data_IF_181301885445
#
_entry.id   IF_181301885445
#
_cell.length_a   1.000
_cell.length_b   1.000
_cell.length_c   1.000
_cell.angle_alpha   90.00
_cell.angle_beta   90.00
_cell.angle_gamma   90.00
#
_symmetry.space_group_name_H-M   'P 1'
#
loop_
_entity.id
_entity.type
_entity.pdbx_description
1 polymer ?
#
# COMPACT_ATOMS: atom_id res chain seq x y z
N UNK A 1 3.01 -10.59 14.37
CA UNK A 1 1.76 -10.47 13.56
C UNK A 1 1.34 -12.24 13.09
N UNK A 2 0.03 -12.22 13.73
CA UNK A 2 -0.72 -13.03 12.45
C UNK A 2 -1.43 -13.09 11.70
N UNK A 3 -0.75 -13.21 10.64
CA UNK A 3 -0.83 -12.99 9.10
C UNK A 3 -2.79 -13.57 9.29
N UNK A 4 -2.83 -14.85 10.21
CA UNK A 4 -4.41 -14.78 9.85
C UNK A 4 -5.64 -13.99 10.40
N UNK A 5 -4.84 -12.96 10.95
CA UNK A 5 -6.02 -11.77 11.22
C UNK A 5 -6.65 -10.80 10.58
N UNK A 6 -5.80 -10.82 9.54
CA UNK A 6 -6.23 -10.04 8.39
C UNK A 6 -7.18 -10.41 7.36
N UNK A 7 -7.68 -10.11 7.45
CA UNK A 7 -9.45 -10.53 6.77
C UNK A 7 -9.61 -9.06 5.35
N UNK A 8 -9.99 -9.89 4.70
CA UNK A 8 -10.66 -9.12 3.56
C UNK A 8 -11.82 -8.34 4.21
N UNK A 9 -12.44 -7.36 3.63
CA UNK A 9 -13.28 -6.29 4.43
C UNK A 9 -12.68 -5.44 5.03
N UNK A 10 -11.46 -5.59 5.95
CA UNK A 10 -10.90 -5.17 7.04
C UNK A 10 -10.61 -3.43 6.75
N UNK A 11 -10.75 -2.47 7.55
CA UNK A 11 -10.45 -0.55 7.27
C UNK A 11 -8.89 -0.34 7.48
N UNK A 12 -7.72 -0.51 6.83
CA UNK A 12 -6.79 0.40 7.33
C UNK A 12 -6.96 1.72 7.46
N UNK A 13 -6.07 1.85 8.68
CA UNK A 13 -6.19 3.20 9.43
C UNK A 13 -4.90 3.23 9.39
N UNK A 14 -4.14 4.72 8.94
CA UNK A 14 -2.86 5.12 9.30
C UNK A 14 -3.01 5.97 10.68
N UNK A 15 -1.30 6.33 11.14
CA UNK A 15 -0.79 6.77 12.35
C UNK A 15 -1.57 8.57 11.76
N UNK A 16 -2.17 9.34 12.51
CA UNK A 16 -2.50 10.43 12.56
C UNK A 16 -1.40 11.33 13.17
N UNK A 17 -0.41 12.00 12.76
CA UNK A 17 0.34 12.68 13.40
C UNK A 17 -0.23 14.09 14.11
N UNK A 18 0.23 14.17 15.40
CA UNK A 18 -0.36 15.19 15.72
C UNK A 18 -1.40 14.94 16.95
N UNK A 19 -1.99 13.67 16.82
CA UNK A 19 -3.40 13.13 17.60
C UNK A 19 -3.25 12.22 18.34
N UNK A 20 -3.63 12.60 19.45
CA UNK A 20 -3.53 11.81 21.19
C UNK A 20 -4.24 10.81 21.03
N UNK A 21 -5.47 10.77 19.93
CA UNK A 21 -6.08 9.24 20.05
C UNK A 21 -5.49 8.62 19.19
N UNK A 22 -6.19 7.32 19.40
CA UNK A 22 -5.85 6.20 18.85
C UNK A 22 -6.85 5.88 17.46
N UNK A 23 -7.86 6.62 17.52
CA UNK A 23 -7.95 7.04 15.83
C UNK A 23 -7.68 7.71 15.19
N UNK A 24 -6.85 6.46 14.36
CA UNK A 24 -5.97 6.38 13.21
C UNK A 24 -6.40 6.94 12.06
N UNK A 25 -6.47 7.44 10.66
CA UNK A 25 -6.59 7.77 9.28
C UNK A 25 -7.28 7.02 8.16
N UNK A 26 -8.37 6.52 8.04
CA UNK A 26 -8.62 6.03 7.11
C UNK A 26 -8.26 5.85 5.87
N UNK A 27 -7.25 5.20 5.24
CA UNK A 27 -6.62 4.91 3.98
C UNK A 27 -7.05 4.43 3.02
N UNK A 28 -7.79 3.20 3.52
CA UNK A 28 -8.59 2.30 2.51
C UNK A 28 -9.17 1.38 3.28
N UNK A 29 -9.80 -0.15 2.28
CA UNK A 29 -9.85 -1.27 3.01
C UNK A 29 -9.56 -2.91 2.10
N UNK A 30 -9.16 -3.42 2.90
CA UNK A 30 -8.51 -4.65 2.46
C UNK A 30 -9.05 -5.46 1.26
N UNK A 31 -8.68 -5.25 0.26
CA UNK A 31 -9.49 -6.39 -0.62
C UNK A 31 -8.74 -8.14 -0.27
N UNK A 32 -7.74 -8.50 -0.03
CA UNK A 32 -6.71 -9.41 -0.62
C UNK A 32 -5.34 -9.54 0.52
N UNK A 33 -4.93 -10.66 1.04
CA UNK A 33 -3.73 -10.67 1.44
C UNK A 33 -2.97 -11.09 -0.13
N UNK A 34 -1.54 -10.73 -0.84
CA UNK A 34 -0.82 -11.42 -2.03
C UNK A 34 -0.14 -12.28 -1.25
N UNK A 35 0.42 -13.25 -1.34
CA UNK A 35 1.64 -13.86 -1.27
C UNK A 35 1.82 -14.36 0.78
N UNK A 36 0.98 -13.81 1.03
CA UNK A 36 1.32 -13.60 2.55
C UNK A 36 2.34 -12.40 3.10
N UNK A 37 3.03 -11.83 2.21
CA UNK A 37 3.80 -10.67 2.24
C UNK A 37 3.22 -9.01 2.20
N UNK A 38 2.07 -8.87 1.19
CA UNK A 38 1.69 -7.65 0.67
C UNK A 38 0.16 -7.24 1.03
N UNK A 39 -0.44 -6.84 1.39
CA UNK A 39 -1.85 -6.36 1.55
C UNK A 39 -2.16 -5.61 0.56
N UNK A 40 -3.17 -6.33 -0.30
CA UNK A 40 -3.77 -5.53 -1.12
C UNK A 40 -4.85 -4.41 -0.67
N UNK A 41 -5.10 -3.36 -1.14
CA UNK A 41 -6.30 -2.23 -1.22
C UNK A 41 -7.20 -2.58 -2.24
N UNK A 42 -8.81 -2.03 -1.76
CA UNK A 42 -9.87 -2.40 -2.76
C UNK A 42 -9.64 -0.27 -3.43
N UNK A 43 -9.23 -0.64 -4.66
CA UNK A 43 -9.54 0.94 -5.65
C UNK A 43 -11.05 1.48 -5.35
N UNK A 44 -11.76 0.79 -4.73
CA UNK A 44 -13.47 1.52 -4.44
C UNK A 44 -13.08 2.43 -3.06
N UNK A 45 -12.38 2.77 -2.13
CA UNK A 45 -12.14 3.18 -1.23
C UNK A 45 -10.91 4.03 -1.46
N UNK A 46 -10.17 4.16 -2.39
CA UNK A 46 -8.99 4.94 -3.14
C UNK A 46 -10.04 5.96 -3.91
N UNK A 47 -9.22 7.20 -3.41
CA UNK A 47 -10.00 8.65 -4.29
C UNK A 47 -8.94 8.56 -5.54
N UNK A 48 -8.26 7.68 -5.90
CA UNK A 48 -7.34 8.09 -7.05
C UNK A 48 -8.08 6.45 -8.14
N UNK A 49 -8.80 5.62 -7.85
CA UNK A 49 -9.64 4.63 -8.44
C UNK A 49 -8.29 3.80 -8.40
N UNK A 50 -7.02 3.21 -8.10
CA UNK A 50 -6.18 2.64 -7.95
C UNK A 50 -6.01 1.78 -7.03
N UNK A 51 -5.41 0.52 -7.05
CA UNK A 51 -4.85 -0.49 -6.94
C UNK A 51 -4.06 0.00 -5.84
N UNK A 52 -3.98 -0.18 -4.86
CA UNK A 52 -2.52 0.36 -3.66
C UNK A 52 -2.22 -1.16 -3.32
N UNK A 53 -0.59 -1.46 -3.05
CA UNK A 53 -0.05 -2.40 -2.06
C UNK A 53 0.78 -1.94 -1.39
N UNK A 54 0.63 -2.54 -0.44
CA UNK A 54 2.03 -2.30 0.63
C UNK A 54 2.11 -3.46 1.34
N UNK A 55 3.83 -3.71 2.01
CA UNK A 55 3.85 -4.58 2.44
C UNK A 55 3.61 -4.89 4.10
N UNK A 56 3.01 -6.60 4.57
CA UNK A 56 2.33 -6.69 5.60
C UNK A 56 3.65 -5.62 6.91
N UNK A 57 4.70 -5.57 6.79
CA UNK A 57 5.91 -4.98 7.82
C UNK A 57 5.52 -3.86 8.02
N UNK A 58 4.54 -2.62 7.55
CA UNK A 58 4.34 -1.60 8.06
C UNK A 58 2.91 -1.55 9.00
N UNK A 59 2.26 -2.97 8.94
CA UNK A 59 0.64 -2.88 9.84
C UNK A 59 1.48 -3.03 11.67
N UNK A 60 1.15 -2.21 12.22
CA UNK A 60 1.73 -2.21 13.62
C UNK A 60 0.53 -3.14 14.68
N UNK A 61 -0.85 -3.14 14.47
CA UNK A 61 -1.20 -3.85 15.33
C UNK A 61 -2.76 -4.33 14.06
N UNK A 62 -3.77 -5.54 14.22
CA UNK A 62 -4.33 -6.00 13.58
C UNK A 62 -5.42 -6.37 14.22
N UNK A 63 -6.84 -5.62 14.64
CA UNK A 63 -7.95 -5.62 15.07
C UNK A 63 -8.78 -6.52 14.53
N UNK A 64 -10.13 -7.14 15.29
CA UNK A 64 -11.15 -7.67 13.95
C UNK A 64 -11.86 -6.79 13.13
N UNK A 65 -12.19 -5.73 13.40
CA UNK A 65 -12.52 -4.54 12.27
C UNK A 65 -11.41 -4.27 11.63
N UNK A 66 -9.81 -3.60 11.90
CA UNK A 66 -9.08 -2.74 11.00
C UNK A 66 -7.36 -2.96 11.29
N UNK A 67 -7.13 -2.77 10.51
CA UNK A 67 -5.90 -3.02 10.43
C UNK A 67 -4.49 -1.51 10.72
N UNK A 68 -4.04 -1.30 11.91
CA UNK A 68 -3.10 0.03 12.18
C UNK A 68 -2.19 0.14 10.97
N UNK A 69 -1.58 0.49 10.77
CA UNK A 69 -0.11 0.86 10.43
C UNK A 69 0.64 1.75 11.58
N UNK A 70 2.08 1.48 11.80
CA UNK A 70 2.88 2.07 11.70
C UNK A 70 3.46 3.09 11.19
N UNK A 71 3.04 3.30 10.32
CA UNK A 71 3.16 4.52 9.08
C UNK A 71 2.31 5.63 8.83
N UNK A 72 2.82 7.06 9.61
CA UNK A 72 1.24 8.22 8.95
C UNK A 72 0.89 8.06 7.33
N UNK A 73 -0.44 8.31 7.54
CA UNK A 73 -1.25 8.69 6.10
C UNK A 73 -0.37 8.89 4.53
N UNK A 74 0.52 10.26 5.25
CA UNK A 74 1.38 10.86 4.40
C UNK A 74 2.51 9.83 3.61
N UNK A 75 3.18 9.01 4.55
CA UNK A 75 4.42 8.14 4.87
C UNK A 75 3.22 6.63 3.54
N UNK A 76 1.96 5.85 4.35
CA UNK A 76 2.00 5.33 3.09
C UNK A 76 1.52 5.42 2.47
N UNK A 77 0.40 6.88 1.77
CA UNK A 77 0.03 6.70 0.49
C UNK A 77 1.37 7.28 -0.50
N UNK A 78 2.72 7.54 0.37
CA UNK A 78 3.77 7.88 -0.64
C UNK A 78 4.35 6.51 -1.02
N UNK A 79 4.53 5.61 -0.14
CA UNK A 79 5.01 4.21 -0.19
C UNK A 79 4.52 2.86 -0.85
N UNK A 80 3.24 3.20 -0.56
CA UNK A 80 2.31 2.57 -1.64
C UNK A 80 2.48 2.43 -2.99
N UNK A 81 2.56 1.02 -3.01
CA UNK A 81 3.04 0.35 -4.96
C UNK A 81 1.21 0.60 -5.60
N UNK A 82 1.74 1.07 -6.61
CA UNK A 82 0.81 1.34 -7.93
C UNK A 82 0.33 -0.04 -8.50
N UNK A 83 1.10 -1.21 -8.34
CA UNK A 83 1.18 -2.26 -8.89
C UNK A 83 1.83 -3.35 -8.19
N UNK A 84 0.84 -4.20 -8.14
CA UNK A 84 1.79 -6.17 -7.71
C UNK A 84 3.11 -6.10 -7.47
N UNK A 85 3.33 -6.70 -6.37
CA UNK A 85 4.76 -6.59 -5.58
C UNK A 85 5.72 -7.73 -7.07
N UNK A 86 4.67 -8.53 -7.70
CA UNK A 86 4.92 -9.58 -8.93
C UNK A 86 5.48 -8.72 -10.03
N UNK A 87 5.29 -7.80 -10.31
CA UNK A 87 5.31 -6.77 -11.35
C UNK A 87 6.51 -5.70 -11.24
N UNK A 88 6.32 -5.13 -10.13
CA UNK A 88 6.96 -3.59 -9.20
C UNK A 88 8.92 -4.60 -10.06
N UNK A 89 9.34 -5.83 -9.57
CA UNK A 89 10.37 -6.05 -9.58
C UNK A 89 10.62 -6.22 -11.18
N UNK A 90 9.70 -5.49 -12.36
CA UNK A 90 10.10 -6.07 -13.84
C UNK A 90 10.06 -4.55 -13.58
N UNK A 91 9.23 -3.75 -13.44
CA UNK A 91 9.29 -2.24 -13.81
C UNK A 91 10.26 -1.30 -13.16
N UNK A 92 11.21 -1.98 -12.24
CA UNK A 92 12.46 -1.17 -11.50
C UNK A 92 13.45 -1.10 -12.28
N UNK A 93 13.12 -1.59 -13.89
CA UNK A 93 14.60 -1.50 -14.60
C UNK A 93 14.47 0.49 -14.69
N UNK A 94 15.97 0.76 -14.36
CA UNK A 94 16.10 2.55 -14.61
C UNK A 94 15.21 3.18 -16.28
N UNK A 95 14.35 3.28 -16.47
CA UNK A 95 14.28 4.22 -17.63
C UNK A 95 14.46 5.75 -16.80
N UNK A 96 15.58 5.51 -16.98
CA UNK A 96 16.83 6.69 -16.93
C UNK A 96 17.33 6.52 -18.34
N UNK A 97 16.45 6.54 -19.83
CA UNK A 97 17.65 7.43 -20.53
C UNK A 97 16.41 7.55 -21.93
N UNK A 98 16.47 9.43 -22.37
CA UNK A 98 16.14 9.25 -23.64
C UNK A 98 16.75 9.39 -24.99
N UNK A 99 17.68 7.96 -25.44
CA UNK A 99 18.22 7.57 -25.79
C UNK A 99 17.34 7.99 -27.54
N UNK A 100 17.57 9.47 -27.55
CA UNK A 100 16.97 9.64 -28.83
C UNK A 100 18.28 9.74 -29.58
N UNK A 101 19.19 8.72 -29.95
CA UNK A 101 19.85 8.77 -31.48
C UNK A 101 19.29 8.59 -32.32
N UNK A 102 18.85 9.03 -32.78
CA UNK A 102 18.40 9.66 -34.71
C UNK A 102 19.61 9.69 -35.03
N UNK A 103 20.38 8.91 -35.66
CA UNK A 103 20.70 8.62 -36.60
C UNK A 103 20.51 8.11 -37.95
N UNK A 104 20.61 7.96 -39.34
CA UNK A 104 19.61 7.46 -40.45
C UNK A 104 19.05 8.61 -40.96
N UNK A 105 19.42 9.43 -42.45
CA UNK A 105 20.21 8.84 -43.15
C UNK A 105 20.31 10.33 -44.09
#
# INVERSE_FOLDING_TARGET
MDISQIKEHLMVHAKRPGSTNDAGVHIGTVDRLEDGQYIKLTKADSPDDRHRWFPIDWVESVDDKAVYLNKTEAEAIAGMLNEPPSQAMQDASPTTDPATGAGVD
#
